data_IF_714602456157
#
_entry.id   IF_714602456157
#
_cell.length_a   1.000
_cell.length_b   1.000
_cell.length_c   1.000
_cell.angle_alpha   90.00
_cell.angle_beta   90.00
_cell.angle_gamma   90.00
#
_symmetry.space_group_name_H-M   'P 1'
#
loop_
_entity.id
_entity.type
_entity.pdbx_description
1 polymer ?
#
# COMPACT_ATOMS: atom_id res chain seq x y z
N UNK A 1 -36.14 -23.13 -10.77
CA UNK A 1 -34.96 -22.72 -12.27
C UNK A 1 -34.14 -21.51 -11.72
N UNK A 2 -33.26 -21.09 -11.05
CA UNK A 2 -32.71 -19.65 -11.66
C UNK A 2 -30.79 -19.75 -10.29
N UNK A 3 -30.28 -20.40 -10.30
CA UNK A 3 -29.00 -20.82 -9.41
C UNK A 3 -27.70 -20.77 -10.21
N UNK A 4 -27.72 -20.79 -11.54
CA UNK A 4 -26.70 -21.47 -12.14
C UNK A 4 -26.04 -19.89 -13.31
N UNK A 5 -25.91 -18.82 -12.60
CA UNK A 5 -25.09 -17.32 -13.46
C UNK A 5 -23.84 -16.77 -12.07
N UNK A 6 -23.55 -17.77 -11.38
CA UNK A 6 -22.38 -17.15 -10.35
C UNK A 6 -20.94 -17.60 -10.75
N UNK A 7 -20.50 -18.35 -11.74
CA UNK A 7 -19.34 -18.98 -11.88
C UNK A 7 -18.38 -18.32 -13.34
N UNK A 8 -19.27 -17.53 -14.18
CA UNK A 8 -18.48 -16.81 -15.32
C UNK A 8 -18.46 -15.37 -15.45
N UNK A 9 -18.52 -14.77 -14.05
CA UNK A 9 -18.57 -13.19 -13.90
C UNK A 9 -17.79 -13.03 -13.28
N UNK A 10 -16.82 -13.63 -12.27
CA UNK A 10 -15.97 -13.35 -11.11
C UNK A 10 -14.75 -12.65 -11.89
N UNK A 11 -14.15 -12.51 -12.69
CA UNK A 11 -12.73 -12.57 -13.61
C UNK A 11 -13.19 -10.84 -13.66
N UNK A 12 -14.06 -10.25 -14.42
CA UNK A 12 -14.00 -8.54 -14.67
C UNK A 12 -14.18 -8.07 -13.23
N UNK A 13 -15.26 -8.13 -12.67
CA UNK A 13 -15.42 -7.51 -11.43
C UNK A 13 -14.33 -7.57 -10.23
N UNK A 14 -14.09 -8.61 -10.37
CA UNK A 14 -12.38 -8.77 -9.57
C UNK A 14 -11.32 -8.12 -10.02
N UNK A 15 -10.94 -7.77 -11.06
CA UNK A 15 -10.02 -7.29 -11.53
C UNK A 15 -10.30 -5.68 -11.45
N UNK A 16 -11.69 -5.07 -11.98
CA UNK A 16 -11.79 -3.77 -12.07
C UNK A 16 -11.47 -3.65 -9.99
N UNK A 17 -11.92 -4.40 -9.06
CA UNK A 17 -11.39 -4.27 -7.55
C UNK A 17 -10.16 -4.36 -7.75
N UNK A 18 -9.18 -4.85 -8.27
CA UNK A 18 -8.06 -5.26 -7.95
C UNK A 18 -7.72 -3.68 -8.99
N UNK A 19 -7.51 -3.46 -9.74
CA UNK A 19 -6.75 -1.99 -10.62
C UNK A 19 -7.20 -1.20 -9.45
N UNK A 20 -8.46 -1.18 -8.98
CA UNK A 20 -9.37 0.11 -8.07
C UNK A 20 -8.43 0.00 -6.84
N UNK A 21 -7.78 -0.97 -6.35
CA UNK A 21 -6.70 -1.31 -4.96
C UNK A 21 -5.20 -0.82 -5.89
N UNK A 22 -4.74 -1.04 -6.74
CA UNK A 22 -3.40 -1.12 -7.06
C UNK A 22 -3.31 0.59 -7.12
N UNK A 23 -4.55 1.56 -7.95
CA UNK A 23 -4.43 2.71 -8.53
C UNK A 23 -4.30 3.32 -6.54
N UNK A 24 -5.07 2.97 -5.51
CA UNK A 24 -5.66 3.40 -4.46
C UNK A 24 -3.63 3.37 -3.82
N UNK A 25 -3.41 2.12 -3.83
CA UNK A 25 -2.05 1.66 -3.46
C UNK A 25 -0.97 2.90 -3.95
N UNK A 26 -0.77 3.22 -5.01
CA UNK A 26 0.00 4.04 -5.72
C UNK A 26 -0.30 5.58 -4.95
N UNK A 27 -1.45 6.10 -5.23
CA UNK A 27 -1.68 7.44 -4.54
C UNK A 27 -1.10 7.15 -3.29
N UNK A 28 -1.14 6.09 -2.11
CA UNK A 28 -0.99 6.19 -0.86
C UNK A 28 0.98 6.08 -1.23
N UNK A 29 1.32 5.46 -1.73
CA UNK A 29 2.88 6.02 -1.63
C UNK A 29 3.48 6.62 -2.14
N UNK A 30 3.19 7.25 -3.21
CA UNK A 30 3.05 8.60 -3.91
C UNK A 30 2.94 9.55 -2.51
N UNK A 31 1.69 9.77 -1.46
CA UNK A 31 2.26 10.38 -0.56
C UNK A 31 2.93 10.37 0.99
N UNK A 32 3.24 9.19 1.00
CA UNK A 32 4.01 9.14 1.78
C UNK A 32 5.35 8.97 1.36
N UNK A 33 6.22 9.20 0.46
CA UNK A 33 6.95 9.61 -0.42
C UNK A 33 7.58 10.68 -0.37
N UNK A 34 6.48 11.63 -0.31
CA UNK A 34 6.35 13.08 -0.80
C UNK A 34 6.93 13.59 0.70
N UNK A 35 6.03 13.60 1.90
CA UNK A 35 6.14 13.64 3.21
C UNK A 35 8.14 12.83 3.69
N UNK A 36 8.31 12.08 3.17
CA UNK A 36 9.21 11.03 3.42
C UNK A 36 10.25 12.48 2.90
N UNK A 37 10.13 12.56 2.09
CA UNK A 37 11.33 13.50 1.38
C UNK A 37 10.70 14.92 2.00
N UNK A 38 10.07 15.10 2.37
CA UNK A 38 10.00 16.40 3.23
C UNK A 38 10.96 16.48 4.45
N UNK A 39 10.24 15.46 4.96
CA UNK A 39 11.22 15.44 6.08
C UNK A 39 12.52 14.50 6.21
N UNK A 40 13.27 14.45 4.89
CA UNK A 40 14.55 14.02 4.83
C UNK A 40 14.80 12.89 4.70
N UNK A 41 13.89 12.02 4.70
CA UNK A 41 13.93 10.48 5.22
C UNK A 41 14.28 8.78 3.94
N UNK A 42 15.85 8.70 4.15
CA UNK A 42 15.98 7.45 2.82
C UNK A 42 14.77 6.92 2.01
N UNK A 43 13.71 5.97 2.93
CA UNK A 43 12.91 5.36 3.05
C UNK A 43 11.73 5.96 2.05
N UNK A 44 12.06 7.34 1.65
CA UNK A 44 11.74 7.84 0.54
C UNK A 44 11.28 6.89 -1.14
N UNK A 45 12.28 6.40 -1.06
CA UNK A 45 13.19 5.93 -2.41
C UNK A 45 12.10 4.19 -2.54
N UNK A 46 12.08 3.59 -1.47
CA UNK A 46 10.80 2.98 -1.45
C UNK A 46 9.84 3.25 -1.36
N UNK A 47 9.13 4.12 -0.96
CA UNK A 47 7.59 4.26 -1.34
C UNK A 47 7.72 4.37 -2.98
N UNK A 48 8.29 5.14 -3.52
CA UNK A 48 8.61 5.42 -5.00
C UNK A 48 8.77 3.67 -6.03
N UNK A 49 9.58 3.32 -5.50
CA UNK A 49 9.91 2.06 -5.84
C UNK A 49 9.00 1.15 -5.71
N UNK A 50 7.96 1.10 -4.66
CA UNK A 50 6.42 0.71 -4.59
C UNK A 50 5.39 1.31 -5.53
N UNK A 51 5.00 2.45 -5.62
CA UNK A 51 4.32 2.95 -6.43
C UNK A 51 4.48 2.38 -7.72
N UNK A 52 5.58 2.58 -8.53
CA UNK A 52 6.11 2.54 -9.75
C UNK A 52 5.93 0.85 -9.95
N UNK A 53 6.18 -0.13 -9.23
CA UNK A 53 5.90 -1.30 -9.40
C UNK A 53 4.45 -1.63 -9.19
N UNK A 54 3.41 -1.31 -8.42
CA UNK A 54 2.42 -0.87 -8.72
C UNK A 54 1.47 -0.25 -9.91
N UNK A 55 2.28 0.49 -10.43
CA UNK A 55 1.69 1.38 -12.06
C UNK A 55 2.43 0.18 -13.14
N UNK A 56 3.49 -0.24 -12.88
CA UNK A 56 3.70 -1.48 -13.77
C UNK A 56 2.58 -2.50 -14.11
N UNK A 57 2.09 -3.05 -12.74
CA UNK A 57 0.93 -4.30 -12.57
C UNK A 57 -0.13 -3.69 -13.34
N UNK A 58 -0.32 -2.13 -13.12
CA UNK A 58 -2.01 -2.20 -13.58
C UNK A 58 -1.95 -1.71 -15.16
N UNK A 59 -0.78 -1.34 -15.70
CA UNK A 59 -0.10 -1.40 -16.76
C UNK A 59 -0.25 -3.15 -17.80
N UNK A 60 0.43 -3.50 -17.35
CA UNK A 60 1.16 -4.96 -17.80
C UNK A 60 -0.25 -5.86 -17.37
N UNK A 61 -0.49 -5.99 -16.52
CA UNK A 61 -1.17 -6.92 -15.84
C UNK A 61 -0.38 -7.86 -14.00
N UNK A 62 -1.13 -8.22 -13.53
CA UNK A 62 -0.63 -8.40 -12.66
C UNK A 62 -1.30 -10.39 -12.42
N UNK A 63 -0.11 -10.81 -11.59
CA UNK A 63 -0.51 -12.12 -10.70
C UNK A 63 -0.39 -12.49 -9.50
N UNK A 64 -1.07 -13.25 -8.82
CA UNK A 64 -1.08 -13.26 -7.53
C UNK A 64 -0.04 -13.24 -6.53
N UNK A 65 1.11 -13.89 -6.91
CA UNK A 65 2.25 -13.63 -6.60
C UNK A 65 3.01 -12.04 -6.27
N UNK A 66 2.70 -11.33 -7.70
CA UNK A 66 2.99 -9.51 -7.43
C UNK A 66 2.40 -9.31 -6.72
N UNK A 67 0.75 -9.65 -6.29
CA UNK A 67 -0.29 -8.99 -5.08
C UNK A 67 0.49 -9.24 -3.93
N UNK A 68 0.59 -9.56 -3.82
CA UNK A 68 1.52 -10.55 -2.01
C UNK A 68 3.16 -10.37 -2.17
N UNK A 69 3.75 -10.02 -3.03
CA UNK A 69 4.85 -9.14 -2.83
C UNK A 69 4.82 -7.91 -2.25
N UNK A 70 3.75 -6.97 -3.67
CA UNK A 70 3.29 -5.49 -3.00
C UNK A 70 3.10 -5.72 -1.80
N UNK A 71 2.43 -6.30 -1.34
CA UNK A 71 0.88 -6.34 -0.15
C UNK A 71 1.68 -6.69 1.25
N UNK A 72 3.66 -6.63 1.13
CA UNK A 72 4.26 -6.12 2.51
C UNK A 72 4.37 -5.35 2.87
N UNK A 73 3.99 -5.07 4.30
CA UNK A 73 4.30 -4.13 5.06
C UNK A 73 4.94 -2.73 4.59
N UNK A 74 5.21 -1.50 5.03
CA UNK A 74 5.86 -0.61 5.13
C UNK A 74 6.25 -0.11 6.65
N UNK A 75 7.54 -0.21 7.01
CA UNK A 75 7.97 0.25 8.54
C UNK A 75 7.86 1.44 8.49
N UNK A 76 7.61 2.26 9.01
CA UNK A 76 7.93 3.70 9.59
C UNK A 76 9.37 3.77 9.72
N UNK A 77 10.23 4.41 9.70
CA UNK A 77 11.49 5.28 10.00
C UNK A 77 11.63 5.69 11.28
N UNK A 78 10.85 6.12 12.09
CA UNK A 78 10.52 6.63 12.94
C UNK A 78 10.47 6.05 14.31
N UNK A 79 10.54 6.07 15.75
CA UNK A 79 10.14 5.41 16.60
C UNK A 79 8.92 5.28 16.61
N UNK A 80 8.04 4.14 17.49
CA UNK A 80 6.98 3.96 17.59
C UNK A 80 6.11 4.89 18.88
N UNK A 81 4.96 4.94 18.78
CA UNK A 81 3.79 6.09 20.29
C UNK A 81 4.67 5.71 21.24
N UNK A 82 5.26 4.50 21.68
CA UNK A 82 4.96 3.97 22.97
C UNK A 82 6.87 4.31 23.19
N UNK A 83 7.83 4.32 22.16
CA UNK A 83 9.29 5.13 22.28
C UNK A 83 9.06 6.65 22.63
N UNK A 84 8.35 7.24 21.76
CA UNK A 84 7.87 8.50 21.35
C UNK A 84 7.80 8.91 23.07
N UNK A 85 6.46 8.47 23.47
CA UNK A 85 5.98 8.65 24.60
C UNK A 85 7.15 8.31 26.16
N UNK A 86 8.12 7.44 25.93
CA UNK A 86 9.46 7.50 26.94
C UNK A 86 10.32 8.18 26.27
N UNK A 87 10.39 9.68 25.42
CA UNK A 87 11.23 10.61 25.12
C UNK A 87 12.02 10.74 24.18
N UNK A 88 12.16 9.35 23.04
CA UNK A 88 12.62 9.28 21.61
C UNK A 88 12.60 10.71 20.98
N UNK A 89 13.69 10.58 19.99
CA UNK A 89 13.70 12.06 19.32
C UNK A 89 12.68 11.52 18.41
N UNK A 90 11.67 12.04 17.36
CA UNK A 90 10.85 12.09 15.96
C UNK A 90 10.51 13.48 15.62
N UNK A 91 10.44 13.51 13.84
CA UNK A 91 10.00 14.61 13.31
C UNK A 91 8.47 15.04 14.43
N UNK A 92 8.41 16.58 13.92
CA UNK A 92 7.11 17.28 14.13
C UNK A 92 5.85 16.87 13.88
N UNK A 93 6.00 15.84 12.53
CA UNK A 93 5.00 15.64 12.11
C UNK A 93 4.80 14.22 11.93
N UNK A 94 5.49 13.51 12.72
CA UNK A 94 5.49 11.88 13.53
C UNK A 94 3.70 11.23 13.08
N UNK A 95 2.36 12.46 13.44
CA UNK A 95 1.31 11.71 13.55
C UNK A 95 1.02 11.72 12.35
N UNK A 96 1.09 12.80 11.24
CA UNK A 96 1.08 12.85 9.86
C UNK A 96 1.55 11.59 8.96
N UNK A 97 2.94 11.49 9.66
CA UNK A 97 3.98 10.04 8.97
C UNK A 97 3.06 8.66 9.10
N UNK A 98 2.73 8.48 10.49
CA UNK A 98 2.08 7.43 10.77
C UNK A 98 1.05 7.32 10.57
N UNK A 99 0.05 7.75 9.83
CA UNK A 99 -1.50 8.03 9.19
C UNK A 99 -1.39 7.49 7.81
N UNK A 100 -0.16 8.29 7.14
CA UNK A 100 0.46 7.74 6.07
C UNK A 100 1.07 6.39 6.05
N UNK A 101 2.04 6.29 6.59
CA UNK A 101 2.00 4.31 6.69
C UNK A 101 0.84 3.72 7.13
N UNK A 102 0.22 3.69 7.73
CA UNK A 102 -0.92 2.86 8.04
C UNK A 102 -2.21 3.24 6.69
N UNK A 103 -2.41 3.69 6.22
CA UNK A 103 -2.82 3.99 4.50
C UNK A 103 -2.21 3.31 3.61
N UNK A 104 -1.09 3.03 3.56
CA UNK A 104 -0.08 2.24 2.50
C UNK A 104 -0.47 0.54 3.12
N UNK A 105 -0.11 0.67 4.48
CA UNK A 105 -0.27 -0.77 5.34
C UNK A 105 -1.87 -1.27 4.76
N UNK A 106 -2.68 -0.79 5.14
CA UNK A 106 -3.87 -0.92 4.76
C UNK A 106 -4.32 -1.67 3.49
N UNK A 107 -4.12 -0.69 2.27
CA UNK A 107 -4.08 -1.32 0.99
C UNK A 107 -2.99 -2.28 0.76
N UNK A 108 -2.38 -2.08 1.53
CA UNK A 108 -1.29 -3.31 1.26
C UNK A 108 -1.38 -4.97 1.62
N UNK A 109 -2.62 -4.66 3.08
CA UNK A 109 -3.21 -5.79 3.28
C UNK A 109 -4.07 -6.35 2.79
N UNK A 110 -5.04 -5.38 2.04
CA UNK A 110 -6.26 -5.87 0.77
C UNK A 110 -5.77 -6.57 -0.50
N UNK A 111 -4.35 -5.80 -1.13
CA UNK A 111 -3.89 -6.65 -1.77
C UNK A 111 -3.31 -8.47 -1.84
N UNK A 112 -2.66 -8.44 -0.53
CA UNK A 112 -2.53 -9.67 0.39
C UNK A 112 -3.51 -10.36 0.26
N UNK A 113 -4.40 -10.23 1.19
CA UNK A 113 -5.71 -11.01 1.62
C UNK A 113 -6.26 -12.46 0.63
N UNK A 114 -6.02 -11.60 -0.35
CA UNK A 114 -6.75 -12.16 -1.41
C UNK A 114 -5.54 -13.20 -2.21
N UNK A 115 -4.43 -13.33 -2.06
CA UNK A 115 -3.32 -14.32 -2.62
C UNK A 115 -3.53 -15.17 -1.64
N UNK A 116 -4.80 -15.85 -0.82
CA UNK A 116 -4.28 -17.05 -0.39
C UNK A 116 -5.74 -18.15 -0.95
#
# INVERSE_FOLDING_TARGET
>A
MRWLRRVMWGGRYDDDDRRDQLERYIAACTELSRFLDLVGEASAEQARERADTAAQLVRNGWTRDDLRALGRPFRAPWPDGKARDAGAPGPRDVDDGDRLVAAVNDVALELRAIGR
#
